data_IF_049157719814
#
_entry.id   IF_049157719814
#
_cell.length_a   1.000
_cell.length_b   1.000
_cell.length_c   1.000
_cell.angle_alpha   90.00
_cell.angle_beta   90.00
_cell.angle_gamma   90.00
#
_symmetry.space_group_name_H-M   'P 1'
#
loop_
_entity.id
_entity.type
_entity.pdbx_description
1 polymer ?
#
# COMPACT_ATOMS: atom_id res chain seq x y z
N UNK A 1 53.58 33.56 -6.94
CA UNK A 1 53.37 32.49 -6.52
C UNK A 1 53.70 31.72 -4.95
N UNK A 2 54.99 31.39 -5.03
CA UNK A 2 55.90 31.05 -3.98
C UNK A 2 54.62 31.38 -2.35
N UNK A 3 54.56 32.52 -2.25
CA UNK A 3 54.16 33.21 -1.16
C UNK A 3 52.43 32.67 -0.55
N UNK A 4 51.92 32.49 -1.69
CA UNK A 4 50.22 32.42 -1.97
C UNK A 4 50.26 30.80 -1.26
N UNK A 5 51.39 29.73 -1.60
CA UNK A 5 51.34 28.46 -1.41
C UNK A 5 51.95 28.20 0.15
N UNK A 6 53.01 29.44 0.70
CA UNK A 6 53.50 29.30 1.84
C UNK A 6 52.12 29.37 3.28
N UNK A 7 51.76 30.61 2.62
CA UNK A 7 50.40 31.04 3.86
C UNK A 7 49.08 30.42 3.53
N UNK A 8 49.27 29.19 2.76
CA UNK A 8 47.66 28.04 2.87
C UNK A 8 48.56 26.66 3.31
N UNK A 9 50.08 26.69 3.27
CA UNK A 9 50.47 25.74 4.50
C UNK A 9 50.75 26.06 6.15
N UNK A 10 50.87 26.92 6.42
CA UNK A 10 50.93 27.47 7.40
C UNK A 10 49.30 27.51 8.49
N UNK A 11 48.59 26.49 7.93
CA UNK A 11 47.60 26.03 8.92
C UNK A 11 47.93 24.94 9.51
N UNK A 12 47.43 25.05 10.77
CA UNK A 12 47.73 23.76 11.79
C UNK A 12 46.60 23.12 11.75
N UNK A 13 46.62 21.44 11.23
CA UNK A 13 45.73 20.62 11.89
C UNK A 13 45.89 19.90 12.79
N UNK A 14 44.76 19.73 14.08
CA UNK A 14 45.09 19.30 14.82
C UNK A 14 44.99 17.63 15.02
N UNK A 15 46.06 17.33 15.12
CA UNK A 15 46.18 15.81 15.33
C UNK A 15 45.51 15.13 16.05
N UNK A 16 44.78 13.89 15.46
CA UNK A 16 43.72 13.22 15.99
C UNK A 16 43.96 12.52 17.08
N UNK A 17 43.99 12.50 18.77
CA UNK A 17 44.57 11.67 19.70
C UNK A 17 43.37 9.96 19.74
N UNK A 18 43.94 9.51 19.70
CA UNK A 18 43.62 8.33 20.08
C UNK A 18 43.65 8.03 21.64
N UNK A 19 41.76 8.55 22.34
CA UNK A 19 41.87 8.02 23.76
C UNK A 19 41.19 7.15 23.69
N UNK A 20 42.05 6.07 24.53
CA UNK A 20 41.05 5.03 25.38
C UNK A 20 39.46 4.77 25.27
N UNK A 21 39.43 3.47 24.88
CA UNK A 21 37.86 3.24 24.41
C UNK A 21 37.61 3.03 25.79
N UNK A 22 37.49 3.27 27.18
CA UNK A 22 37.04 2.75 28.34
C UNK A 22 35.31 2.92 28.86
N UNK A 23 34.86 4.06 27.81
CA UNK A 23 33.45 4.39 27.96
C UNK A 23 32.37 3.41 27.67
N UNK A 24 31.90 2.98 28.62
CA UNK A 24 30.57 2.02 27.53
C UNK A 24 29.52 2.97 26.61
N UNK A 25 29.49 2.73 25.68
CA UNK A 25 28.75 3.52 24.20
C UNK A 25 27.42 2.84 24.23
N UNK A 26 26.28 3.31 25.05
CA UNK A 26 24.94 2.88 24.46
C UNK A 26 24.64 3.15 22.90
N UNK A 27 24.05 1.99 22.69
CA UNK A 27 23.42 2.12 20.81
C UNK A 27 22.47 3.14 21.08
N UNK A 28 22.68 4.05 20.12
CA UNK A 28 21.65 5.14 19.91
C UNK A 28 20.60 5.06 18.99
N UNK A 29 19.55 4.66 19.47
CA UNK A 29 18.50 4.62 18.86
C UNK A 29 18.21 5.73 17.80
N UNK A 30 18.12 5.08 16.63
CA UNK A 30 18.00 5.81 15.45
C UNK A 30 16.34 5.37 14.46
N UNK A 31 15.98 6.69 14.02
CA UNK A 31 14.72 6.27 13.26
C UNK A 31 15.14 6.81 11.90
N UNK A 32 14.01 5.99 10.61
CA UNK A 32 14.43 6.97 9.57
C UNK A 32 14.06 8.18 9.28
N UNK A 33 14.74 9.25 8.80
CA UNK A 33 14.70 10.58 8.19
C UNK A 33 12.97 10.81 7.95
N UNK A 34 12.69 10.14 6.86
CA UNK A 34 11.65 10.28 6.36
C UNK A 34 9.94 10.13 7.83
N UNK A 35 10.44 10.05 9.08
CA UNK A 35 9.07 10.08 10.02
C UNK A 35 9.40 11.05 10.33
N UNK A 36 10.32 11.95 10.50
CA UNK A 36 10.64 13.32 10.74
C UNK A 36 9.55 13.98 10.23
N UNK A 37 10.03 14.37 8.43
CA UNK A 37 9.67 15.02 7.50
C UNK A 37 9.43 13.92 6.17
N UNK A 38 7.60 14.02 5.90
CA UNK A 38 7.20 13.85 4.80
C UNK A 38 8.68 13.96 3.38
N UNK A 39 9.25 15.02 3.60
CA UNK A 39 9.92 15.54 2.49
C UNK A 39 11.08 14.99 3.12
N UNK A 40 11.88 14.48 2.49
CA UNK A 40 13.47 14.69 3.15
C UNK A 40 14.06 14.86 2.04
N UNK A 41 14.77 16.10 2.65
CA UNK A 41 15.31 17.12 1.74
C UNK A 41 16.18 18.02 1.88
N UNK A 42 17.12 18.37 1.25
CA UNK A 42 18.55 19.26 1.51
C UNK A 42 18.96 20.29 0.03
N UNK A 43 18.83 21.49 0.52
CA UNK A 43 19.35 21.93 -0.80
C UNK A 43 20.01 23.32 -0.64
N UNK A 44 20.93 23.98 -1.11
CA UNK A 44 21.63 25.67 -0.68
C UNK A 44 20.95 26.25 -1.33
N UNK A 45 20.11 25.94 -2.45
CA UNK A 45 19.07 27.25 -3.27
C UNK A 45 17.85 27.22 -2.26
N UNK A 46 17.41 28.17 -1.26
CA UNK A 46 16.18 27.87 -0.46
C UNK A 46 15.03 28.11 -1.04
N UNK A 47 15.35 28.90 -2.50
CA UNK A 47 14.30 28.95 -3.09
C UNK A 47 13.32 27.41 -3.52
N UNK A 48 14.08 26.88 -3.80
CA UNK A 48 13.94 25.13 -4.48
C UNK A 48 13.19 24.40 -3.46
N UNK A 49 12.88 24.70 -2.22
CA UNK A 49 12.57 24.09 -0.70
C UNK A 49 11.51 24.97 -0.67
N UNK A 50 10.61 25.75 -0.78
CA UNK A 50 9.41 26.67 -0.86
C UNK A 50 7.98 25.94 -1.34
N UNK A 51 8.23 25.45 -2.66
CA UNK A 51 7.52 25.47 -3.44
C UNK A 51 7.18 23.88 -3.46
N UNK A 52 7.81 22.56 -2.59
CA UNK A 52 7.88 20.96 -2.30
C UNK A 52 6.25 20.84 -1.69
N UNK A 53 6.28 21.59 -0.72
CA UNK A 53 5.07 20.79 0.27
C UNK A 53 3.33 20.73 -0.76
N UNK A 54 3.86 21.98 -1.44
CA UNK A 54 2.67 22.48 -2.74
C UNK A 54 2.57 21.84 -3.52
N UNK A 55 3.51 21.04 -4.84
CA UNK A 55 4.18 20.26 -4.93
C UNK A 55 4.14 19.15 -4.50
N UNK A 56 4.53 18.43 -4.02
CA UNK A 56 4.17 17.02 -2.76
C UNK A 56 2.50 16.95 -2.60
N UNK A 57 1.54 17.94 -2.05
CA UNK A 57 0.43 17.67 -2.57
C UNK A 57 -0.49 17.55 -3.32
N UNK A 58 -0.25 18.23 -4.17
CA UNK A 58 -0.93 17.96 -6.01
C UNK A 58 0.20 16.51 -6.38
N UNK A 59 0.86 16.04 -6.27
CA UNK A 59 1.57 14.68 -6.61
C UNK A 59 0.75 13.54 -5.94
N UNK A 60 0.38 14.06 -4.76
CA UNK A 60 -0.55 13.24 -3.64
C UNK A 60 -2.16 12.82 -4.39
N UNK A 61 -2.63 14.39 -4.79
CA UNK A 61 -3.95 14.17 -5.70
C UNK A 61 -4.12 13.02 -7.06
N UNK A 62 -2.79 13.29 -7.39
CA UNK A 62 -2.65 12.48 -8.81
C UNK A 62 -2.51 11.04 -8.42
N UNK A 63 -1.47 10.75 -7.64
CA UNK A 63 -1.15 9.38 -7.34
C UNK A 63 -2.82 9.04 -6.44
N UNK A 64 -3.56 9.74 -5.62
CA UNK A 64 -5.41 9.29 -5.37
C UNK A 64 -5.76 8.99 -6.54
N UNK A 65 -6.02 9.99 -7.30
CA UNK A 65 -6.90 9.54 -8.39
C UNK A 65 -6.29 8.25 -9.52
N UNK A 66 -5.28 8.14 -9.28
CA UNK A 66 -4.62 6.74 -10.57
C UNK A 66 -5.12 5.65 -9.67
N UNK A 67 -4.94 5.76 -8.38
CA UNK A 67 -5.19 4.43 -7.99
C UNK A 67 -6.67 3.66 -7.32
N UNK A 68 -7.48 5.04 -7.64
CA UNK A 68 -9.28 4.87 -8.09
C UNK A 68 -9.29 4.69 -8.64
N UNK A 69 -8.59 4.87 -9.95
CA UNK A 69 -9.56 4.68 -11.27
C UNK A 69 -9.91 3.27 -11.35
N UNK A 70 -11.24 2.72 -12.37
CA UNK A 70 -11.82 1.83 -12.26
C UNK A 70 -12.80 1.03 -13.80
N UNK A 71 -12.56 0.41 -14.14
CA UNK A 71 -13.56 0.18 -15.21
C UNK A 71 -14.78 0.02 -15.10
N UNK A 72 -15.54 1.22 -15.68
CA UNK A 72 -16.69 1.32 -15.23
C UNK A 72 -17.81 0.00 -16.44
N UNK A 73 -17.36 -0.09 -17.62
CA UNK A 73 -17.99 -1.07 -18.35
C UNK A 73 -18.06 -2.45 -17.88
N UNK A 74 -16.44 -3.13 -17.25
CA UNK A 74 -16.69 -4.38 -16.85
C UNK A 74 -17.20 -4.69 -15.30
N UNK A 75 -17.04 -3.24 -15.06
CA UNK A 75 -18.04 -3.43 -13.11
C UNK A 75 -19.63 -3.82 -13.42
N UNK A 76 -20.21 -3.05 -14.70
CA UNK A 76 -21.43 -3.14 -15.03
C UNK A 76 -21.82 -4.12 -15.44
N UNK A 77 -20.92 -5.30 -15.99
CA UNK A 77 -21.40 -6.77 -16.46
C UNK A 77 -21.13 -7.25 -15.12
N UNK A 78 -20.99 -7.34 -13.95
CA UNK A 78 -20.88 -8.14 -12.40
C UNK A 78 -22.25 -7.50 -11.97
N UNK A 79 -23.07 -6.94 -12.23
CA UNK A 79 -24.29 -6.61 -11.27
C UNK A 79 -25.64 -6.58 -12.30
N UNK A 80 -26.26 -6.96 -11.26
CA UNK A 80 -27.38 -6.75 -11.87
C UNK A 80 -28.27 -5.12 -12.12
N UNK A 81 -27.80 -4.40 -11.25
CA UNK A 81 -28.41 -2.96 -11.12
C UNK A 81 -27.06 -1.92 -11.24
N UNK A 82 -27.65 -0.90 -12.22
CA UNK A 82 -26.22 -0.01 -12.27
C UNK A 82 -26.30 0.54 -11.20
N UNK A 83 -24.63 0.85 -10.19
CA UNK A 83 -24.23 1.74 -8.99
C UNK A 83 -24.55 3.57 -9.99
N UNK A 84 -24.95 4.25 -8.59
CA UNK A 84 -24.87 5.41 -9.13
C UNK A 84 -23.86 5.83 -9.10
N UNK A 85 -22.69 6.90 -10.14
CA UNK A 85 -21.54 7.50 -9.22
C UNK A 85 -20.73 7.67 -8.17
N UNK A 86 -22.02 8.08 -7.69
CA UNK A 86 -21.43 8.81 -6.17
C UNK A 86 -21.53 7.78 -5.34
N UNK A 87 -22.44 6.37 -5.00
CA UNK A 87 -21.95 5.41 -4.24
C UNK A 87 -20.72 4.52 -4.59
N UNK A 88 -20.04 4.67 -5.92
CA UNK A 88 -18.64 4.58 -6.32
C UNK A 88 -17.60 5.15 -5.83
N UNK A 89 -17.92 6.39 -5.69
CA UNK A 89 -16.69 7.19 -4.87
C UNK A 89 -16.86 7.29 -3.31
N UNK A 90 -17.84 6.71 -3.10
CA UNK A 90 -17.71 6.82 -0.98
C UNK A 90 -17.79 5.19 -0.92
N UNK A 91 -17.13 3.93 -1.97
CA UNK A 91 -17.11 2.66 -1.77
C UNK A 91 -15.85 2.42 -0.92
N UNK A 92 -16.07 1.32 0.18
CA UNK A 92 -14.82 1.25 0.95
C UNK A 92 -14.05 0.07 -0.12
N UNK A 93 -14.94 -0.59 -0.98
CA UNK A 93 -14.56 -1.97 -1.88
C UNK A 93 -13.12 -1.00 -2.78
N UNK A 94 -11.98 -0.45 -2.39
CA UNK A 94 -11.05 0.14 -3.49
C UNK A 94 -9.68 -0.27 -2.92
N UNK A 95 -8.34 0.46 -3.05
CA UNK A 95 -6.99 0.18 -2.94
C UNK A 95 -7.01 1.65 -2.01
N UNK A 96 -6.68 1.03 -0.93
CA UNK A 96 -6.49 2.84 -0.30
C UNK A 96 -4.97 2.74 0.26
N UNK A 97 -4.69 4.25 0.80
CA UNK A 97 -3.12 4.76 0.20
C UNK A 97 -2.75 5.35 1.30
N UNK A 98 -1.57 5.58 2.19
CA UNK A 98 -1.22 6.26 2.77
C UNK A 98 -0.84 7.71 3.16
N UNK A 99 -0.35 8.60 3.42
CA UNK A 99 0.46 9.52 2.98
C UNK A 99 1.62 9.30 2.22
N UNK A 100 2.60 10.13 1.20
CA UNK A 100 3.37 9.57 0.33
C UNK A 100 4.98 10.02 1.47
N UNK A 101 6.04 9.58 1.45
CA UNK A 101 7.36 9.87 2.21
C UNK A 101 7.77 9.85 0.53
N UNK A 102 8.56 11.43 0.71
CA UNK A 102 9.35 11.65 -0.76
C UNK A 102 10.91 11.83 -0.17
N UNK A 103 11.46 11.40 -0.90
CA UNK A 103 12.90 11.39 -0.85
C UNK A 103 13.61 12.06 -2.24
N UNK A 104 14.33 13.11 -1.62
CA UNK A 104 14.57 14.13 -2.84
C UNK A 104 16.16 13.83 -3.02
N UNK A 105 16.94 13.60 -4.16
CA UNK A 105 18.00 13.81 -4.50
C UNK A 105 18.03 14.91 -5.61
N UNK A 106 19.92 15.31 -5.81
CA UNK A 106 19.53 16.08 -7.35
C UNK A 106 18.61 16.06 -7.65
N UNK A 107 18.98 14.10 -8.83
CA UNK A 107 18.67 13.71 -10.15
C UNK A 107 17.12 13.31 -10.06
N UNK A 108 17.01 12.72 -8.44
CA UNK A 108 15.63 12.25 -8.53
C UNK A 108 14.69 12.15 -7.19
N UNK A 109 13.67 11.91 -7.88
CA UNK A 109 12.60 11.63 -5.85
C UNK A 109 12.29 10.39 -6.00
N UNK A 110 12.52 9.71 -4.81
CA UNK A 110 11.97 8.52 -4.54
C UNK A 110 10.62 8.02 -3.52
N UNK A 111 9.53 7.98 -4.09
CA UNK A 111 8.36 8.53 -3.62
C UNK A 111 8.18 6.99 -3.20
N UNK A 112 7.63 7.10 -1.71
CA UNK A 112 7.28 5.19 -0.87
C UNK A 112 6.00 5.44 -0.88
N UNK A 113 4.99 4.85 -1.08
CA UNK A 113 3.59 4.84 -0.53
C UNK A 113 3.33 3.42 0.32
N UNK A 114 2.34 3.35 1.33
CA UNK A 114 1.87 2.00 1.79
C UNK A 114 0.51 1.82 1.32
N UNK A 115 0.26 0.41 0.74
CA UNK A 115 -0.96 0.74 -0.13
C UNK A 115 -2.06 -0.30 0.82
N UNK A 116 -2.82 -0.40 1.01
CA UNK A 116 -3.76 -1.78 1.25
C UNK A 116 -4.80 -1.87 0.25
N UNK A 117 -4.51 -3.13 -0.69
CA UNK A 117 -5.44 -3.19 -1.62
C UNK A 117 -6.53 -4.83 -1.22
N UNK A 118 -7.81 -3.61 -0.86
CA UNK A 118 -8.92 -4.41 -0.45
C UNK A 118 -9.69 -4.47 -1.55
N UNK A 119 -9.53 -4.03 -2.60
CA UNK A 119 -10.15 -4.39 -3.91
C UNK A 119 -9.78 -5.94 -4.23
N UNK A 120 -8.75 -6.16 -4.50
CA UNK A 120 -7.88 -7.58 -4.59
C UNK A 120 -8.67 -8.60 -3.89
N UNK A 121 -8.46 -8.05 -2.54
CA UNK A 121 -9.21 -9.06 -1.44
C UNK A 121 -10.55 -9.32 -1.80
N UNK A 122 -11.16 -8.48 -1.90
CA UNK A 122 -12.83 -8.84 -2.26
C UNK A 122 -13.08 -9.57 -3.11
N UNK A 123 -12.17 -9.41 -4.63
CA UNK A 123 -12.55 -9.85 -5.90
C UNK A 123 -11.77 -11.61 -5.82
N UNK A 124 -11.11 -11.64 -5.04
CA UNK A 124 -10.59 -12.95 -4.67
C UNK A 124 -11.30 -14.07 -3.60
N UNK A 125 -12.09 -13.23 -2.56
CA UNK A 125 -13.22 -13.66 -1.97
C UNK A 125 -14.46 -13.82 -2.70
N UNK A 126 -15.21 -13.59 -3.69
CA UNK A 126 -15.79 -13.43 -4.25
C UNK A 126 -15.72 -15.04 -5.25
N UNK A 127 -14.44 -15.01 -6.13
CA UNK A 127 -14.45 -15.64 -6.76
C UNK A 127 -14.33 -17.30 -6.01
N UNK A 128 -13.77 -17.06 -4.88
CA UNK A 128 -13.47 -18.33 -3.82
C UNK A 128 -14.76 -19.28 -3.40
N UNK A 129 -15.21 -17.91 -2.87
CA UNK A 129 -16.73 -18.51 -2.94
C UNK A 129 -17.70 -19.14 -4.01
N UNK A 130 -17.13 -18.70 -5.16
CA UNK A 130 -18.23 -19.42 -5.97
C UNK A 130 -17.75 -20.35 -7.07
N UNK A 131 -16.51 -20.48 -6.93
CA UNK A 131 -15.56 -21.38 -7.79
C UNK A 131 -14.81 -22.23 -7.19
N UNK A 132 -14.20 -22.23 -5.91
CA UNK A 132 -13.32 -23.24 -5.85
C UNK A 132 -14.36 -24.88 -5.81
N UNK A 133 -15.48 -25.06 -5.10
CA UNK A 133 -16.27 -25.95 -5.51
C UNK A 133 -16.46 -26.91 -6.37
N UNK A 134 -16.51 -25.64 -7.73
CA UNK A 134 -16.90 -26.03 -9.19
C UNK A 134 -15.74 -26.41 -9.89
N UNK A 135 -14.12 -26.19 -9.55
CA UNK A 135 -13.04 -26.50 -9.67
C UNK A 135 -12.98 -28.04 -9.16
N UNK A 136 -13.16 -27.96 -8.57
CA UNK A 136 -13.00 -29.19 -7.83
C UNK A 136 -13.88 -30.68 -8.54
N UNK A 137 -15.06 -30.76 -9.12
CA UNK A 137 -16.07 -31.67 -9.35
C UNK A 137 -14.71 -32.41 -10.77
N UNK A 138 -14.57 -33.39 -10.43
CA UNK A 138 -13.95 -33.79 -11.83
C UNK A 138 -14.83 -34.02 -13.24
N UNK A 139 -16.00 -34.21 -12.81
CA UNK A 139 -16.76 -33.99 -13.93
C UNK A 139 -16.92 -32.39 -15.15
N UNK A 140 -17.01 -31.43 -13.78
CA UNK A 140 -16.43 -29.92 -14.55
C UNK A 140 -15.11 -29.93 -15.49
N UNK A 141 -14.38 -30.68 -14.33
CA UNK A 141 -12.81 -30.29 -15.06
C UNK A 141 -12.69 -31.09 -16.29
N UNK A 142 -13.22 -32.38 -16.66
CA UNK A 142 -13.35 -33.05 -17.77
C UNK A 142 -14.19 -32.45 -18.40
N UNK A 143 -14.96 -32.24 -18.64
CA UNK A 143 -16.16 -31.22 -19.30
C UNK A 143 -15.03 -30.05 -19.85
N UNK A 144 -14.25 -29.18 -18.94
CA UNK A 144 -13.36 -28.00 -19.58
C UNK A 144 -12.44 -28.39 -20.46
N UNK A 145 -11.87 -29.86 -20.13
CA UNK A 145 -10.69 -30.65 -20.91
C UNK A 145 -11.16 -30.94 -22.60
N UNK A 146 -12.29 -31.39 -22.42
CA UNK A 146 -13.37 -31.52 -23.58
C UNK A 146 -13.37 -30.28 -24.52
N UNK A 147 -14.01 -29.58 -24.04
CA UNK A 147 -14.14 -27.78 -24.59
C UNK A 147 -12.89 -27.32 -25.33
N UNK A 148 -11.49 -27.61 -24.22
CA UNK A 148 -10.48 -27.54 -24.82
C UNK A 148 -9.65 -28.12 -25.89
N UNK A 149 -9.99 -29.56 -25.78
CA UNK A 149 -9.67 -30.17 -26.92
C UNK A 149 -10.52 -30.27 -28.42
N UNK A 150 -11.89 -29.76 -28.31
CA UNK A 150 -12.63 -29.68 -29.23
C UNK A 150 -11.96 -27.91 -30.08
N UNK A 151 -12.10 -27.06 -29.42
CA UNK A 151 -11.71 -26.07 -29.92
C UNK A 151 -10.41 -26.06 -30.42
N UNK A 152 -9.44 -26.37 -29.57
CA UNK A 152 -7.88 -26.68 -30.35
C UNK A 152 -8.09 -27.28 -31.74
N UNK A 153 -8.93 -28.11 -31.77
CA UNK A 153 -9.18 -29.24 -32.88
C UNK A 153 -9.80 -28.18 -34.22
N UNK A 154 -10.67 -27.54 -33.65
CA UNK A 154 -11.25 -26.33 -34.67
C UNK A 154 -10.85 -25.45 -34.94
N UNK A 155 -9.75 -24.83 -34.67
CA UNK A 155 -8.41 -24.12 -34.40
C UNK A 155 -7.35 -24.65 -35.61
N UNK A 156 -7.17 -25.47 -35.60
CA UNK A 156 -6.66 -26.03 -36.30
C UNK A 156 -6.89 -26.55 -37.66
N UNK A 157 -7.58 -26.98 -37.44
CA UNK A 157 -8.56 -27.19 -38.90
C UNK A 157 -9.06 -26.05 -39.80
N UNK A 158 -9.63 -24.81 -39.07
CA UNK A 158 -9.47 -23.50 -39.48
C UNK A 158 -7.95 -22.86 -40.07
N UNK A 159 -7.01 -23.39 -39.12
CA UNK A 159 -5.53 -22.63 -39.72
C UNK A 159 -5.01 -23.11 -41.14
N UNK A 160 -5.27 -24.66 -41.06
CA UNK A 160 -5.14 -25.29 -42.28
C UNK A 160 -6.13 -24.72 -44.02
N UNK A 161 -7.29 -24.36 -43.30
CA UNK A 161 -8.62 -24.19 -44.30
C UNK A 161 -8.07 -22.56 -44.56
N UNK A 162 -7.52 -21.83 -43.95
CA UNK A 162 -7.47 -20.45 -44.03
C UNK A 162 -6.21 -20.33 -44.63
N UNK A 163 -4.86 -21.36 -44.97
CA UNK A 163 -4.22 -21.08 -45.54
C UNK A 163 -4.19 -21.52 -47.00
N UNK A 164 -4.87 -23.06 -47.01
CA UNK A 164 -5.36 -23.17 -48.14
C UNK A 164 -6.04 -21.98 -49.00
N UNK A 165 -7.24 -21.32 -48.09
CA UNK A 165 -7.80 -20.19 -48.79
C UNK A 165 -6.86 -18.73 -49.44
N UNK A 166 -5.93 -18.43 -48.54
CA UNK A 166 -5.51 -17.66 -48.55
C UNK A 166 -4.47 -17.19 -49.72
N UNK A 167 -4.31 -18.84 -50.06
CA UNK A 167 -3.53 -19.21 -51.26
C UNK A 167 -4.63 -19.08 -52.64
N UNK A 168 -5.35 -19.55 -52.36
CA UNK A 168 -6.48 -19.73 -53.43
C UNK A 168 -7.23 -17.70 -53.87
N UNK A 169 -7.34 -17.61 -53.10
CA UNK A 169 -8.08 -16.73 -52.89
C UNK A 169 -7.48 -15.18 -52.20
N UNK A 170 -6.31 -14.34 -51.87
CA UNK A 170 -5.79 -13.13 -50.96
C UNK A 170 -6.55 -11.92 -51.14
N UNK A 171 -7.80 -11.75 -52.12
CA UNK A 171 -8.76 -10.68 -51.89
C UNK A 171 -9.35 -10.96 -50.81
N UNK A 172 -9.78 -12.28 -50.92
CA UNK A 172 -10.96 -12.23 -49.12
C UNK A 172 -10.92 -12.74 -48.07
N UNK A 173 -9.69 -12.53 -47.51
CA UNK A 173 -8.83 -12.88 -46.38
C UNK A 173 -9.61 -12.42 -45.34
N UNK A 174 -9.47 -11.17 -45.81
CA UNK A 174 -10.12 -10.27 -44.84
C UNK A 174 -12.15 -10.19 -44.41
N UNK A 175 -12.67 -11.19 -45.39
CA UNK A 175 -14.03 -11.38 -45.19
C UNK A 175 -14.14 -12.86 -44.83
N UNK A 176 -12.78 -13.80 -44.89
CA UNK A 176 -12.92 -15.39 -44.54
C UNK A 176 -12.75 -14.78 -42.85
N UNK A 177 -11.45 -13.91 -42.38
CA UNK A 177 -11.12 -13.05 -40.99
C UNK A 177 -12.82 -12.90 -40.28
N UNK A 178 -13.22 -12.13 -40.57
CA UNK A 178 -14.50 -11.77 -40.08
C UNK A 178 -15.53 -12.50 -40.04
N UNK A 179 -15.86 -13.76 -40.95
CA UNK A 179 -16.65 -14.62 -40.55
C UNK A 179 -16.04 -15.76 -39.61
N UNK A 180 -14.60 -16.07 -39.64
CA UNK A 180 -13.75 -16.62 -38.56
C UNK A 180 -14.10 -16.27 -37.03
N UNK A 181 -14.24 -14.72 -37.02
CA UNK A 181 -13.88 -13.66 -35.24
C UNK A 181 -15.27 -14.01 -35.03
N UNK A 182 -16.60 -14.04 -36.13
CA UNK A 182 -18.08 -14.56 -35.72
C UNK A 182 -18.37 -15.84 -35.37
N UNK A 183 -17.48 -16.75 -35.88
CA UNK A 183 -17.76 -17.77 -35.00
C UNK A 183 -16.69 -18.32 -34.15
N UNK A 184 -16.21 -17.92 -34.04
CA UNK A 184 -14.61 -17.62 -32.11
C UNK A 184 -15.80 -17.53 -31.47
N UNK A 185 -16.38 -15.85 -31.13
CA UNK A 185 -17.24 -15.07 -30.58
C UNK A 185 -18.62 -15.78 -30.43
N UNK A 186 -19.00 -16.30 -30.96
CA UNK A 186 -20.09 -17.44 -30.68
C UNK A 186 -19.91 -18.76 -29.89
N UNK A 187 -19.14 -19.50 -29.92
CA UNK A 187 -18.01 -20.82 -29.61
C UNK A 187 -18.23 -20.10 -28.25
N UNK A 188 -16.89 -18.96 -28.19
CA UNK A 188 -16.44 -18.71 -26.93
C UNK A 188 -18.01 -18.55 -26.07
N UNK A 189 -18.77 -17.99 -26.36
CA UNK A 189 -19.99 -17.40 -25.49
C UNK A 189 -20.29 -18.56 -25.40
N UNK A 190 -20.89 -19.70 -25.80
CA UNK A 190 -21.80 -20.88 -25.27
C UNK A 190 -20.75 -21.70 -24.77
N UNK A 191 -19.44 -21.96 -24.94
CA UNK A 191 -18.65 -22.61 -24.31
C UNK A 191 -18.39 -22.76 -23.10
N UNK A 192 -18.07 -21.22 -22.63
CA UNK A 192 -17.92 -20.43 -21.07
C UNK A 192 -19.28 -19.83 -20.66
N UNK A 193 -20.24 -19.55 -21.01
CA UNK A 193 -21.34 -19.17 -20.50
C UNK A 193 -21.57 -19.55 -18.33
N UNK A 194 -21.51 -20.36 -18.36
CA UNK A 194 -20.72 -20.73 -16.88
C UNK A 194 -19.85 -20.41 -16.49
N UNK A 195 -18.90 -19.25 -16.84
CA UNK A 195 -17.46 -19.15 -16.31
C UNK A 195 -17.43 -17.44 -16.74
N UNK A 196 -18.65 -17.22 -17.12
CA UNK A 196 -18.73 -15.47 -17.81
C UNK A 196 -18.28 -14.60 -16.53
N UNK A 197 -18.78 -14.89 -15.31
CA UNK A 197 -18.69 -14.02 -14.56
C UNK A 197 -16.57 -14.60 -13.83
N UNK A 198 -16.35 -15.25 -13.92
CA UNK A 198 -15.40 -15.91 -13.63
C UNK A 198 -14.27 -15.03 -14.33
N UNK A 199 -14.32 -15.20 -15.31
CA UNK A 199 -13.63 -13.88 -16.32
C UNK A 199 -13.43 -12.94 -16.15
N UNK A 200 -14.65 -12.49 -16.02
CA UNK A 200 -15.10 -10.96 -15.58
C UNK A 200 -13.67 -10.80 -14.67
N UNK A 201 -14.35 -11.08 -13.43
CA UNK A 201 -13.42 -11.28 -12.24
C UNK A 201 -11.47 -11.22 -12.27
N UNK A 202 -11.54 -12.09 -13.24
CA UNK A 202 -10.03 -12.29 -13.71
C UNK A 202 -9.79 -11.18 -14.57
N UNK A 203 -10.17 -10.68 -15.27
CA UNK A 203 -10.27 -9.55 -15.99
C UNK A 203 -9.75 -8.05 -14.90
N UNK A 204 -10.78 -8.25 -14.24
CA UNK A 204 -10.63 -7.04 -12.81
C UNK A 204 -9.30 -7.40 -11.80
N UNK A 205 -9.16 -8.80 -11.82
CA UNK A 205 -7.99 -8.82 -10.58
C UNK A 205 -6.66 -8.66 -11.47
N UNK A 206 -6.40 -8.92 -13.01
CA UNK A 206 -5.57 -8.17 -13.87
C UNK A 206 -5.22 -6.31 -13.86
N UNK A 207 -6.45 -5.60 -14.26
CA UNK A 207 -6.23 -4.54 -14.23
C UNK A 207 -5.90 -3.77 -12.64
N UNK A 208 -6.48 -5.04 -11.57
CA UNK A 208 -5.89 -4.28 -10.37
C UNK A 208 -4.40 -4.30 -9.93
N UNK A 209 -3.97 -5.38 -10.79
CA UNK A 209 -2.50 -6.16 -10.75
C UNK A 209 -1.86 -5.13 -11.47
N UNK A 210 -2.07 -4.90 -12.68
CA UNK A 210 -1.51 -3.80 -13.13
C UNK A 210 -1.26 -2.33 -13.39
N UNK A 211 -2.17 -1.78 -11.91
CA UNK A 211 -1.60 -0.90 -11.36
C UNK A 211 -0.57 -0.58 -10.93
N UNK A 212 0.45 -1.32 -10.16
CA UNK A 212 1.42 -1.68 -9.83
C UNK A 212 2.54 -1.99 -10.29
N UNK A 213 2.48 -2.90 -11.91
CA UNK A 213 3.37 -3.46 -12.65
C UNK A 213 4.15 -1.72 -13.19
N UNK A 214 5.13 -2.12 -13.45
CA UNK A 214 5.95 -0.47 -13.87
C UNK A 214 5.69 0.37 -15.73
N UNK A 215 5.04 -0.93 -16.24
CA UNK A 215 4.56 -0.44 -17.51
C UNK A 215 3.12 0.38 -17.25
N UNK A 216 2.41 0.18 -16.50
CA UNK A 216 1.07 0.74 -16.40
C UNK A 216 1.58 2.00 -15.57
N UNK A 217 2.18 2.30 -14.39
CA UNK A 217 2.90 3.35 -13.55
C UNK A 217 3.52 4.40 -14.39
N UNK A 218 4.36 4.26 -15.44
CA UNK A 218 4.82 5.14 -16.53
C UNK A 218 3.98 6.58 -16.93
N UNK A 219 2.90 6.19 -16.95
CA UNK A 219 1.88 7.87 -17.10
C UNK A 219 2.00 8.82 -16.24
N UNK A 220 1.43 7.75 -14.52
CA UNK A 220 2.13 8.55 -13.65
C UNK A 220 3.21 8.71 -13.44
N UNK A 221 4.33 7.82 -13.92
CA UNK A 221 5.38 8.87 -13.16
C UNK A 221 5.62 10.00 -14.37
N UNK A 222 5.54 9.77 -15.75
CA UNK A 222 5.70 11.04 -16.44
C UNK A 222 4.76 12.35 -15.74
N UNK A 223 3.85 12.44 -15.59
CA UNK A 223 3.45 13.07 -14.87
C UNK A 223 3.71 14.02 -13.94
N UNK A 224 4.46 13.16 -12.70
CA UNK A 224 4.78 13.71 -11.23
C UNK A 224 6.66 13.81 -12.10
N UNK A 225 7.02 13.34 -12.71
CA UNK A 225 8.02 13.65 -13.30
C UNK A 225 8.38 15.74 -13.68
N UNK A 226 6.83 15.86 -14.31
CA UNK A 226 6.73 17.15 -15.32
C UNK A 226 6.52 18.13 -13.87
N UNK A 227 6.36 17.71 -13.26
CA UNK A 227 5.96 18.34 -11.43
C UNK A 227 7.28 18.93 -10.41
N UNK A 228 7.98 17.84 -10.55
CA UNK A 228 9.88 18.13 -9.82
C UNK A 228 10.87 18.08 -10.96
N UNK A 229 10.46 18.28 -12.17
CA UNK A 229 11.91 18.19 -12.75
C UNK A 229 12.54 17.72 -12.64
N UNK A 230 12.14 16.56 -11.86
CA UNK A 230 13.64 15.54 -11.62
C UNK A 230 12.88 13.83 -12.14
N UNK A 231 14.00 12.37 -12.35
CA UNK A 231 13.39 11.20 -12.32
C UNK A 231 12.66 10.97 -11.05
N UNK A 232 11.51 10.03 -11.43
CA UNK A 232 10.80 9.69 -9.96
C UNK A 232 10.69 7.86 -10.13
N UNK A 233 11.15 7.72 -9.20
CA UNK A 233 10.95 6.44 -8.51
C UNK A 233 9.57 6.03 -7.31
N UNK A 234 9.06 4.85 -8.01
CA UNK A 234 7.66 4.47 -6.79
C UNK A 234 8.71 3.56 -5.76
N UNK A 235 8.73 3.72 -4.57
CA UNK A 235 8.28 2.30 -3.67
C UNK A 235 7.21 1.88 -3.30
N UNK A 236 6.04 0.94 -3.42
CA UNK A 236 5.18 0.78 -3.22
C UNK A 236 4.92 -0.45 -2.39
N UNK A 237 4.83 -0.02 -0.85
CA UNK A 237 4.73 -1.35 -0.36
C UNK A 237 3.11 -1.56 0.50
N UNK A 238 2.81 -2.74 -0.21
CA UNK A 238 2.20 -3.60 0.62
C UNK A 238 1.50 -4.07 1.58
N UNK A 239 0.59 -3.10 2.49
CA UNK A 239 0.23 -3.84 3.75
C UNK A 239 -0.67 -5.15 3.47
N UNK A 240 -0.83 -5.77 4.68
CA UNK A 240 -0.95 -7.01 4.85
C UNK A 240 -2.26 -6.87 5.80
N UNK A 241 -2.37 -5.67 6.58
CA UNK A 241 -3.53 -5.31 7.43
C UNK A 241 -3.53 -3.27 7.36
N UNK A 242 -5.08 -3.14 7.11
CA UNK A 242 -5.37 -2.07 6.92
C UNK A 242 -5.04 -0.99 8.29
N UNK A 243 -4.66 -1.43 9.22
CA UNK A 243 -4.48 -1.53 10.59
C UNK A 243 -2.66 -1.04 10.69
N UNK A 244 -2.31 -1.26 10.24
CA UNK A 244 -0.14 -0.87 10.11
C UNK A 244 -0.18 0.36 9.74
N UNK A 245 -0.95 1.39 9.62
CA UNK A 245 -0.99 2.30 8.93
C UNK A 245 -1.72 3.33 9.34
N UNK A 246 -2.17 4.55 9.96
CA UNK A 246 -2.66 5.52 10.60
C UNK A 246 -3.80 6.11 9.58
N UNK A 247 -3.11 6.30 8.59
CA UNK A 247 -3.77 6.92 7.38
C UNK A 247 -5.22 5.84 6.17
N UNK A 248 -3.95 4.52 6.45
CA UNK A 248 -4.90 3.92 5.92
C UNK A 248 -6.43 3.58 6.74
N UNK A 249 -5.93 3.11 8.21
CA UNK A 249 -6.88 3.14 8.64
C UNK A 249 -8.10 3.82 9.27
N UNK A 250 -8.17 5.25 9.05
CA UNK A 250 -9.12 6.26 9.39
C UNK A 250 -9.47 6.64 7.52
N UNK A 251 -9.41 6.64 6.96
CA UNK A 251 -10.20 6.43 5.50
C UNK A 251 -11.15 5.47 5.07
N UNK A 252 -11.42 4.13 5.88
CA UNK A 252 -12.59 3.31 5.62
C UNK A 252 -13.68 4.00 6.67
N UNK A 253 -13.20 4.63 7.54
CA UNK A 253 -14.25 5.59 8.41
C UNK A 253 -14.88 6.87 7.77
N UNK A 254 -14.18 7.24 7.56
CA UNK A 254 -14.55 8.49 6.88
C UNK A 254 -15.53 8.05 5.50
N UNK A 255 -15.08 6.88 4.58
CA UNK A 255 -16.08 7.09 3.85
C UNK A 255 -17.22 6.34 4.06
N UNK A 256 -17.34 5.64 5.22
CA UNK A 256 -18.69 5.50 5.76
C UNK A 256 -19.47 6.61 6.35
N UNK A 257 -18.78 7.09 6.94
CA UNK A 257 -18.90 8.31 7.87
C UNK A 257 -19.98 9.53 6.51
N UNK A 258 -19.58 9.24 5.34
CA UNK A 258 -20.21 10.22 3.97
C UNK A 258 -20.81 9.38 3.41
N UNK A 259 -21.60 8.00 3.91
CA UNK A 259 -22.70 7.23 3.30
C UNK A 259 -23.50 7.20 4.66
N UNK A 260 -23.44 6.80 5.66
CA UNK A 260 -24.73 6.62 6.31
C UNK A 260 -24.02 6.72 7.89
N UNK A 261 -24.26 7.75 8.88
CA UNK A 261 -24.20 8.56 9.81
C UNK A 261 -24.38 7.70 11.23
N UNK A 262 -23.96 5.98 10.77
CA UNK A 262 -23.56 5.51 12.09
C UNK A 262 -22.56 5.30 12.87
N UNK A 263 -21.57 6.48 13.75
CA UNK A 263 -20.57 6.74 13.88
C UNK A 263 -20.13 5.42 15.28
N UNK A 264 -20.82 5.31 16.33
CA UNK A 264 -20.13 4.02 17.05
C UNK A 264 -20.40 2.93 16.65
N UNK A 265 -21.10 2.63 15.75
CA UNK A 265 -21.54 1.05 15.14
C UNK A 265 -20.13 1.13 14.56
N UNK A 266 -19.79 1.84 13.44
CA UNK A 266 -18.39 1.75 12.55
C UNK A 266 -16.90 1.96 13.42
N UNK A 267 -16.87 3.07 14.21
CA UNK A 267 -16.01 2.87 15.40
C UNK A 267 -15.47 1.53 15.68
N UNK A 268 -16.92 1.24 16.50
CA UNK A 268 -16.67 -0.27 17.07
C UNK A 268 -16.09 -1.77 16.11
N UNK A 269 -16.80 -1.39 14.93
CA UNK A 269 -16.37 -2.45 13.75
C UNK A 269 -14.91 -2.10 13.22
N UNK A 270 -14.21 -1.11 13.40
CA UNK A 270 -13.14 -0.58 12.83
C UNK A 270 -12.04 -1.63 14.04
N UNK A 271 -12.32 -1.19 15.24
CA UNK A 271 -11.37 -1.24 16.54
C UNK A 271 -11.21 -2.80 16.58
N UNK A 272 -12.49 -3.71 16.57
CA UNK A 272 -12.90 -4.60 16.21
C UNK A 272 -11.68 -5.81 15.18
N UNK A 273 -11.77 -5.09 14.24
CA UNK A 273 -10.78 -5.46 13.54
C UNK A 273 -8.94 -4.98 13.55
N UNK A 274 -8.73 -4.21 14.38
CA UNK A 274 -7.39 -4.43 15.20
C UNK A 274 -7.53 -5.41 15.54
N UNK A 275 -6.22 -6.62 15.30
CA UNK A 275 -5.96 -8.01 16.06
C UNK A 275 -4.71 -7.18 16.78
N UNK A 276 -4.71 -7.37 17.86
CA UNK A 276 -3.44 -6.19 18.67
C UNK A 276 -3.78 -7.57 19.69
N UNK A 277 -2.56 -8.10 19.87
CA UNK A 277 -2.32 -9.62 20.70
C UNK A 277 -1.87 -8.41 22.31
N UNK A 278 -2.83 -8.93 23.47
CA UNK A 278 -2.02 -8.55 24.68
C UNK A 278 -1.07 -9.33 25.28
N UNK A 279 0.46 -8.60 25.38
CA UNK A 279 1.58 -9.01 25.46
C UNK A 279 1.67 -8.36 26.85
N UNK A 280 1.93 -9.20 28.00
CA UNK A 280 2.32 -8.51 29.06
C UNK A 280 3.52 -7.82 29.20
N UNK A 281 2.98 -6.35 28.87
CA UNK A 281 4.41 -5.38 29.06
C UNK A 281 5.09 -5.72 30.28
N UNK A 282 4.85 -5.61 31.13
CA UNK A 282 6.38 -6.19 32.71
C UNK A 282 6.84 -7.34 32.08
N UNK A 283 5.97 -8.58 31.61
CA UNK A 283 6.73 -9.56 32.02
C UNK A 283 8.07 -10.39 31.31
N UNK A 284 8.97 -9.09 30.00
CA UNK A 284 9.68 -9.70 29.79
C UNK A 284 11.30 -9.14 30.04
N UNK A 285 11.34 -8.73 30.84
CA UNK A 285 12.80 -7.79 30.79
C UNK A 285 13.87 -8.84 31.16
N UNK A 286 13.34 -10.06 31.82
CA UNK A 286 14.23 -11.44 32.52
C UNK A 286 14.28 -12.45 31.24
N UNK A 287 13.73 -12.38 30.29
CA UNK A 287 14.38 -13.44 29.03
C UNK A 287 15.28 -12.53 27.41
N UNK A 288 15.17 -11.23 27.56
CA UNK A 288 15.69 -11.21 26.71
C UNK A 288 17.24 -10.71 27.06
N UNK A 289 18.07 -10.63 27.77
CA UNK A 289 19.03 -10.87 28.86
C UNK A 289 20.54 -12.52 28.40
N UNK A 290 19.42 -13.62 27.91
CA UNK A 290 20.35 -14.77 27.86
C UNK A 290 20.27 -14.38 25.85
N UNK A 291 20.38 -13.41 25.53
CA UNK A 291 20.92 -13.36 23.84
C UNK A 291 22.31 -12.84 23.84
N UNK A 292 23.26 -12.20 24.70
CA UNK A 292 24.37 -11.90 25.01
C UNK A 292 25.08 -12.78 24.75
N UNK A 293 25.19 -14.59 24.86
CA UNK A 293 26.15 -15.29 25.33
C UNK A 293 25.94 -16.29 23.71
N UNK A 294 26.44 -15.55 22.80
CA UNK A 294 26.87 -16.35 21.16
C UNK A 294 28.31 -16.00 21.35
N UNK A 295 29.28 -17.23 21.59
CA UNK A 295 30.34 -17.19 21.66
C UNK A 295 30.33 -16.95 19.62
N UNK A 296 31.46 -15.82 18.99
CA UNK A 296 31.84 -15.68 17.56
C UNK A 296 32.19 -16.60 16.72
N UNK A 297 32.54 -17.77 17.34
CA UNK A 297 33.97 -18.50 16.99
C UNK A 297 33.29 -19.74 15.93
N UNK A 298 32.55 -20.05 15.99
CA UNK A 298 31.97 -21.11 15.42
C UNK A 298 30.64 -21.00 14.10
N UNK A 299 30.14 -20.36 13.77
CA UNK A 299 28.89 -20.18 12.55
C UNK A 299 29.41 -20.03 11.31
N UNK A 300 29.95 -20.60 10.30
CA UNK A 300 30.01 -20.14 8.60
C UNK A 300 30.08 -21.61 8.02
N UNK A 301 28.77 -22.01 7.78
CA UNK A 301 28.42 -23.59 6.64
C UNK A 301 27.25 -23.29 6.46
N UNK A 302 27.07 -23.20 4.89
CA UNK A 302 25.36 -23.25 4.48
C UNK A 302 24.40 -22.40 4.46
N UNK A 303 24.68 -21.82 3.70
CA UNK A 303 23.36 -20.04 3.01
C UNK A 303 22.38 -20.48 2.56
N UNK A 304 21.35 -21.26 3.08
CA UNK A 304 20.27 -21.74 3.93
C UNK A 304 19.99 -21.13 5.63
N UNK A 305 20.90 -21.43 5.92
CA UNK A 305 20.96 -20.80 7.43
C UNK A 305 21.48 -19.73 7.71
N UNK A 306 22.44 -19.24 6.96
CA UNK A 306 23.06 -17.93 7.13
C UNK A 306 21.74 -16.73 6.63
N UNK A 307 20.67 -17.00 5.45
CA UNK A 307 19.57 -16.20 5.36
C UNK A 307 18.58 -15.87 6.54
N UNK A 308 18.45 -16.99 6.89
CA UNK A 308 17.16 -16.97 8.18
C UNK A 308 17.67 -16.91 9.32
N UNK A 309 19.10 -16.49 9.28
CA UNK A 309 19.92 -15.92 10.53
C UNK A 309 20.02 -14.64 10.63
N UNK A 310 20.27 -14.02 9.33
CA UNK A 310 20.23 -12.64 8.98
C UNK A 310 18.85 -12.05 8.93
N UNK A 311 18.06 -12.59 8.38
CA UNK A 311 16.62 -12.05 8.81
C UNK A 311 16.13 -12.41 9.87
N UNK A 312 16.26 -13.12 10.84
CA UNK A 312 16.66 -12.91 12.59
C UNK A 312 17.24 -11.64 13.24
N UNK A 313 18.39 -11.61 12.52
CA UNK A 313 19.00 -10.51 13.36
C UNK A 313 18.59 -9.06 12.86
N UNK A 314 18.57 -9.11 11.47
CA UNK A 314 17.52 -7.64 11.04
C UNK A 314 16.01 -7.54 11.50
N UNK A 315 15.36 -8.48 11.72
CA UNK A 315 14.47 -8.19 12.85
C UNK A 315 14.30 -8.40 14.09
N UNK A 316 15.41 -8.56 14.63
CA UNK A 316 15.46 -8.28 16.08
C UNK A 316 15.93 -7.08 16.35
N UNK A 317 16.33 -6.29 15.36
CA UNK A 317 17.13 -4.70 15.78
C UNK A 317 15.92 -3.90 15.00
N UNK A 318 15.20 -4.16 14.12
CA UNK A 318 13.68 -3.20 14.01
C UNK A 318 13.28 -3.17 15.61
N UNK A 319 12.93 -2.14 15.51
CA UNK A 319 11.80 -1.53 16.41
C UNK A 319 10.31 -0.91 16.20
N UNK A 320 9.34 -1.39 16.68
CA UNK A 320 7.95 -0.51 16.46
C UNK A 320 7.45 -1.52 15.48
N UNK A 321 7.77 -3.14 15.61
CA UNK A 321 7.43 -3.75 14.78
C UNK A 321 5.42 -4.41 14.87
N UNK A 322 5.33 -4.67 16.17
CA UNK A 322 3.79 -5.26 16.33
C UNK A 322 3.28 -4.04 16.60
N UNK A 323 1.53 -3.82 16.26
CA UNK A 323 0.86 -2.70 16.99
C UNK A 323 0.00 -3.07 18.50
N UNK A 324 0.88 -2.01 19.28
CA UNK A 324 0.27 -2.19 20.59
C UNK A 324 -1.06 -1.33 20.72
N UNK A 325 -1.68 -0.85 20.48
CA UNK A 325 -2.80 0.40 20.61
C UNK A 325 -3.22 0.89 19.04
N UNK A 326 -4.39 1.39 18.65
CA UNK A 326 -5.48 1.58 18.04
C UNK A 326 -6.22 2.83 18.61
N UNK A 327 -6.36 4.10 18.37
CA UNK A 327 -7.52 5.03 18.44
C UNK A 327 -8.06 5.30 17.53
N UNK A 328 -9.50 5.59 17.39
CA UNK A 328 -10.28 6.32 16.38
C UNK A 328 -11.26 7.26 17.25
N UNK A 329 -11.46 8.71 16.82
CA UNK A 329 -12.22 9.76 16.79
C UNK A 329 -12.86 10.08 15.47
N UNK A 330 -13.99 10.53 15.65
CA UNK A 330 -14.48 11.37 14.67
C UNK A 330 -16.08 12.89 15.73
N UNK A 331 -15.58 13.73 15.24
CA UNK A 331 -15.52 14.55 15.26
C UNK A 331 -17.05 15.57 14.29
N UNK A 332 -17.80 16.77 14.63
CA UNK A 332 -18.04 17.13 13.80
C UNK A 332 -19.53 16.84 13.30
N UNK A 333 -20.28 17.61 12.28
CA UNK A 333 -21.71 17.37 11.94
C UNK A 333 -22.19 16.27 11.71
N UNK A 334 -22.43 15.30 12.86
CA UNK A 334 -22.94 14.14 12.41
C UNK A 334 -24.13 13.03 13.00
N UNK A 335 -24.76 14.40 12.86
CA UNK A 335 -26.43 14.12 13.19
C UNK A 335 -27.07 13.31 11.58
N UNK A 336 -28.13 12.52 12.24
CA UNK A 336 -28.92 12.15 10.71
C UNK A 336 -29.63 12.90 9.98
N UNK A 337 -30.22 13.77 10.98
CA UNK A 337 -31.54 14.49 10.71
C UNK A 337 -30.93 15.92 9.64
N UNK A 338 -31.80 16.42 8.73
CA UNK A 338 -31.27 17.38 8.19
C UNK A 338 -31.74 18.65 8.88
N UNK A 339 -30.84 18.69 9.80
CA UNK A 339 -31.13 19.91 10.93
C UNK A 339 -30.10 20.48 11.66
N UNK A 340 -30.44 21.76 12.09
CA UNK A 340 -29.34 22.58 13.21
C UNK A 340 -28.87 22.04 13.93
N UNK A 341 -27.97 21.32 14.30
CA UNK A 341 -27.73 20.32 15.64
C UNK A 341 -26.45 20.83 16.31
N UNK A 342 -26.60 20.78 17.14
CA UNK A 342 -24.97 20.93 18.02
C UNK A 342 -24.47 20.19 17.21
N UNK A 343 -22.81 19.81 17.00
CA UNK A 343 -21.89 18.99 16.86
C UNK A 343 -21.46 17.25 17.72
N UNK A 344 -21.38 16.48 17.01
CA UNK A 344 -21.03 15.21 18.14
C UNK A 344 -19.88 15.03 17.57
N UNK A 345 -19.25 14.32 18.88
CA UNK A 345 -17.43 13.85 18.93
C UNK A 345 -18.02 12.87 19.82
N UNK A 346 -17.27 11.37 18.92
CA UNK A 346 -17.22 10.15 19.34
C UNK A 346 -15.67 9.38 19.28
N UNK A 347 -15.56 8.57 20.16
CA UNK A 347 -14.18 8.20 20.22
C UNK A 347 -14.01 6.56 20.32
N UNK A 348 -12.98 5.84 20.25
CA UNK A 348 -12.62 4.44 20.64
C UNK A 348 -11.58 3.78 20.60
N UNK A 349 -11.10 3.41 21.42
CA UNK A 349 -9.18 3.10 21.48
C UNK A 349 -9.47 1.29 22.02
N UNK A 350 -8.42 0.95 21.97
CA UNK A 350 -7.99 -0.49 21.86
C UNK A 350 -6.57 -0.44 22.23
N UNK A 351 -5.83 -1.19 22.95
CA UNK A 351 -4.90 -1.37 23.44
C UNK A 351 -3.99 0.13 24.34
N UNK A 352 -2.25 0.09 24.03
CA UNK A 352 -2.20 1.22 24.22
C UNK A 352 -1.30 2.17 23.58
N UNK A 353 -1.36 2.88 23.82
CA UNK A 353 -0.51 4.22 22.73
C UNK A 353 1.04 4.40 23.22
N UNK A 354 1.37 4.01 24.48
CA UNK A 354 2.68 4.63 25.31
C UNK A 354 3.57 4.01 24.44
N UNK A 355 5.12 4.71 24.18
CA UNK A 355 6.06 3.88 24.31
C UNK A 355 6.48 3.08 24.99
N UNK A 356 6.71 2.39 24.94
CA UNK A 356 6.88 0.72 25.77
C UNK A 356 8.74 1.20 26.61
N UNK A 357 9.39 1.38 25.25
CA UNK A 357 11.16 1.36 25.34
C UNK A 357 10.90 2.16 26.47
N UNK A 358 10.39 3.62 26.58
CA UNK A 358 10.89 4.53 26.92
C UNK A 358 10.27 5.08 28.95
N UNK A 359 8.63 4.81 28.56
CA UNK A 359 7.98 4.69 29.73
C UNK A 359 7.86 3.42 30.59
N UNK A 360 8.33 2.45 30.17
CA UNK A 360 8.47 1.03 31.56
C UNK A 360 9.66 0.72 30.95
N UNK A 361 10.71 0.91 30.28
CA UNK A 361 11.88 -0.02 30.50
C UNK A 361 13.17 1.46 30.58
N UNK A 362 12.62 2.85 30.82
CA UNK A 362 13.43 3.77 30.83
C UNK A 362 14.63 4.40 29.98
N UNK A 363 14.62 3.26 28.81
CA UNK A 363 15.26 4.00 27.91
C UNK A 363 15.39 5.10 26.94
N UNK A 364 16.19 5.51 26.46
CA UNK A 364 16.24 6.98 25.77
C UNK A 364 15.66 6.67 24.45
N UNK A 365 14.31 6.94 24.08
CA UNK A 365 14.02 7.11 22.48
C UNK A 365 14.12 8.59 22.07
N UNK A 366 14.01 8.90 20.76
CA UNK A 366 14.27 9.92 19.95
C UNK A 366 12.95 10.21 19.69
N UNK A 367 12.58 11.85 19.87
CA UNK A 367 10.99 12.26 19.78
C UNK A 367 11.35 13.33 18.26
N UNK A 368 9.98 12.82 17.29
CA UNK A 368 9.93 13.28 15.73
C UNK A 368 9.67 14.37 16.19
N UNK A 369 10.39 15.58 15.31
CA UNK A 369 9.75 16.98 15.36
C UNK A 369 10.38 17.56 16.63
N UNK A 370 10.79 16.93 17.40
CA UNK A 370 10.95 17.97 18.70
C UNK A 370 9.58 17.16 19.78
N UNK A 371 8.80 16.70 19.50
CA UNK A 371 7.33 16.86 20.62
C UNK A 371 6.70 15.39 20.15
N UNK A 372 6.71 14.76 19.40
CA UNK A 372 5.94 13.56 18.66
C UNK A 372 6.77 11.91 18.82
N UNK A 373 6.03 10.89 19.54
CA UNK A 373 6.75 10.08 20.39
C UNK A 373 7.04 9.21 18.70
N UNK A 374 8.07 8.43 18.73
CA UNK A 374 8.77 7.55 17.51
C UNK A 374 7.64 6.42 17.23
N UNK A 375 7.14 6.39 18.16
CA UNK A 375 6.15 4.41 17.94
C UNK A 375 4.61 5.04 17.71
N UNK A 376 4.86 6.29 17.57
CA UNK A 376 3.14 6.62 17.48
C UNK A 376 2.80 7.27 15.83
N UNK A 377 2.16 6.44 15.01
CA UNK A 377 1.38 7.22 13.90
C UNK A 377 0.05 7.81 14.15
N UNK A 378 0.11 9.40 13.75
CA UNK A 378 -1.12 10.09 13.96
C UNK A 378 -1.54 10.60 12.54
N UNK A 379 -3.13 10.64 12.42
CA UNK A 379 -3.46 11.27 10.91
C UNK A 379 -4.72 12.23 11.16
N UNK A 380 -5.02 13.05 10.94
CA UNK A 380 -6.50 13.48 10.40
C UNK A 380 -6.92 13.75 9.09
N UNK A 381 -8.23 13.16 8.70
CA UNK A 381 -9.19 13.27 7.36
C UNK A 381 -10.18 13.92 7.73
N UNK A 382 -10.47 15.19 6.78
CA UNK A 382 -11.41 16.16 7.31
C UNK A 382 -12.61 16.17 6.04
N UNK A 383 -13.75 15.92 6.39
CA UNK A 383 -14.37 15.53 5.00
C UNK A 383 -16.26 16.08 5.34
N UNK A 384 -16.81 16.19 4.20
CA UNK A 384 -18.40 16.70 4.33
C UNK A 384 -19.21 16.10 3.94
N UNK A 385 -20.43 16.23 4.77
CA UNK A 385 -21.36 15.25 4.38
C UNK A 385 -22.63 16.11 4.35
N UNK A 386 -23.95 15.74 3.49
CA UNK A 386 -24.96 16.82 3.73
C UNK A 386 -25.53 17.69 4.71
N UNK A 387 -25.09 17.48 5.91
CA UNK A 387 -25.48 17.98 6.98
C UNK A 387 -24.15 19.09 7.37
N UNK A 388 -23.20 18.88 6.96
CA UNK A 388 -22.05 20.02 7.08
C UNK A 388 -20.41 18.76 7.66
N UNK A 389 -19.61 20.00 7.63
CA UNK A 389 -18.13 18.87 7.93
C UNK A 389 -18.09 18.90 9.16
N UNK A 390 -17.14 17.08 9.44
CA UNK A 390 -16.70 16.07 10.00
C UNK A 390 -15.34 15.85 9.81
N UNK A 391 -14.60 15.88 11.03
CA UNK A 391 -13.05 14.94 10.99
C UNK A 391 -13.52 13.84 11.61
N UNK A 392 -12.00 13.16 10.66
CA UNK A 392 -11.67 11.73 11.24
C UNK A 392 -10.15 11.85 12.09
N UNK A 393 -10.20 11.69 13.37
CA UNK A 393 -8.61 11.25 13.69
C UNK A 393 -8.17 10.04 14.13
N UNK A 394 -7.08 9.40 13.78
CA UNK A 394 -6.98 8.14 13.86
C UNK A 394 -5.11 8.25 14.52
N UNK A 395 -4.94 7.10 15.46
CA UNK A 395 -3.69 7.18 16.17
C UNK A 395 -3.64 5.49 16.01
N UNK A 396 -2.04 5.12 15.72
CA UNK A 396 -1.74 3.91 15.94
C UNK A 396 -0.27 3.50 16.72
N UNK A 397 -0.25 2.91 17.71
CA UNK A 397 1.16 2.80 18.03
C UNK A 397 1.54 1.11 18.34
N UNK A 398 2.91 1.23 18.12
CA UNK A 398 3.61 0.04 17.90
C UNK A 398 4.92 -0.14 18.90
N UNK A 399 5.06 -1.35 19.09
CA UNK A 399 6.32 -2.08 20.10
C UNK A 399 6.82 -2.65 19.53
#
# INVERSE_FOLDING_TARGET
MLNIIKSKLNTTYKKKGLNDSSIAIYNRDVIPAVRNWKSSIYAYNKNAINLIPIKSKYVMKLIKAYFNLYNLQLESLLRKNRLRRRFRKISTNRIFISDGEFKHTNDKVNITLYVYNKQKLNYLLKLKKRYLTLFKKAKFARKLKLIKNVGLNILCKHKQKSILLSNLLPKYNTQVNTAQNIYYTRFIKKSFKRLKFYMYYKQMLYINKAKFENTYLQGLINLVRNIFNKNVEFNIINLKYFYFNSKIFTQPLELKLKKKRNVLRYLKVLIRKAKIKNVKLAEKSKKFFNFNIFNSDNFLQQDNTKSKYLKKIILSNLKYKRVSGVRLEAAGRLTRRFSASRSQRRTKYKGNLENVYSSFKGYPTPVLRGNDKANLQYTVINSTSRVGAFGVKGWISST
#
